data_IF_897075456600
#
_entry.id   IF_897075456600
#
_cell.length_a   1.000
_cell.length_b   1.000
_cell.length_c   1.000
_cell.angle_alpha   90.00
_cell.angle_beta   90.00
_cell.angle_gamma   90.00
#
_symmetry.space_group_name_H-M   'P 1'
#
loop_
_entity.id
_entity.type
_entity.pdbx_description
1 polymer ?
#
# COMPACT_ATOMS: atom_id res chain seq x y z
N UNK A 1 -19.83 18.96 8.65
CA UNK A 1 -20.33 17.73 7.37
C UNK A 1 -19.07 17.43 6.76
N UNK A 2 -18.79 16.21 5.86
CA UNK A 2 -17.80 15.83 5.35
C UNK A 2 -16.67 16.23 4.39
N UNK A 3 -15.69 17.30 4.33
CA UNK A 3 -14.74 18.06 3.35
C UNK A 3 -14.56 17.00 2.07
N UNK A 4 -15.10 17.62 0.90
CA UNK A 4 -14.75 17.07 -0.52
C UNK A 4 -13.31 16.84 -0.65
N UNK A 5 -12.27 17.46 0.41
CA UNK A 5 -10.86 16.66 0.34
C UNK A 5 -10.77 15.53 0.67
N UNK A 6 -11.24 15.28 2.07
CA UNK A 6 -11.66 13.91 2.97
C UNK A 6 -12.37 12.74 1.89
N UNK A 7 -13.11 13.30 0.86
CA UNK A 7 -14.41 12.36 -0.12
C UNK A 7 -13.35 11.86 -1.27
N UNK A 8 -12.87 13.01 -1.73
CA UNK A 8 -11.77 12.69 -2.87
C UNK A 8 -11.21 11.63 -2.22
N UNK A 9 -10.14 11.68 -1.08
CA UNK A 9 -9.08 11.11 -0.27
C UNK A 9 -10.04 9.31 -0.07
N UNK A 10 -11.28 9.18 -0.09
CA UNK A 10 -11.38 8.27 0.25
C UNK A 10 -11.60 7.28 -1.08
N UNK A 11 -12.14 8.29 -1.64
CA UNK A 11 -12.13 7.41 -3.36
C UNK A 11 -10.89 6.89 -3.98
N UNK A 12 -10.13 8.11 -4.10
CA UNK A 12 -8.53 7.96 -4.40
C UNK A 12 -8.27 6.57 -3.98
N UNK A 13 -7.84 6.39 -2.29
CA UNK A 13 -7.51 5.25 -1.67
C UNK A 13 -8.16 4.14 -1.51
N UNK A 14 -9.43 4.20 -1.67
CA UNK A 14 -10.12 2.70 -1.71
C UNK A 14 -9.82 1.87 -3.61
N UNK A 15 -9.92 3.10 -4.50
CA UNK A 15 -9.50 2.78 -5.84
C UNK A 15 -7.81 2.70 -5.64
N UNK A 16 -7.11 2.77 -5.09
CA UNK A 16 -5.31 2.43 -4.58
C UNK A 16 -5.33 0.58 -4.42
N UNK A 17 -6.69 0.86 -3.24
CA UNK A 17 -6.26 -0.89 -2.82
C UNK A 17 -7.23 -1.75 -3.51
N UNK A 18 -7.98 -1.38 -4.10
CA UNK A 18 -8.83 -2.54 -5.31
C UNK A 18 -7.90 -2.37 -6.49
N UNK A 19 -7.01 -1.33 -6.96
CA UNK A 19 -6.16 -1.83 -7.98
C UNK A 19 -4.97 -2.68 -7.53
N UNK A 20 -4.37 -2.66 -6.66
CA UNK A 20 -3.68 -3.26 -5.98
C UNK A 20 -3.99 -4.41 -5.51
N UNK A 21 -5.24 -4.23 -5.43
CA UNK A 21 -5.60 -6.30 -5.10
C UNK A 21 -5.65 -6.71 -6.44
N UNK A 22 -6.20 -5.96 -7.67
CA UNK A 22 -6.01 -6.59 -8.28
C UNK A 22 -5.34 -7.46 -9.27
N UNK A 23 -4.15 -6.13 -9.15
CA UNK A 23 -2.74 -6.67 -9.83
C UNK A 23 -2.34 -7.53 -8.92
N UNK A 24 -2.49 -8.10 -7.77
CA UNK A 24 -1.53 -8.74 -6.61
C UNK A 24 -2.79 -10.51 -7.36
N UNK A 25 -4.00 -10.23 -7.50
CA UNK A 25 -4.38 -11.55 -7.84
C UNK A 25 -4.23 -12.01 -9.16
N UNK A 26 -4.00 -10.86 -10.09
CA UNK A 26 -3.51 -11.71 -11.63
C UNK A 26 -2.20 -11.88 -11.62
N UNK A 27 -1.27 -11.70 -10.84
CA UNK A 27 -0.06 -11.44 -10.81
C UNK A 27 0.70 -12.90 -10.09
N UNK A 28 -0.43 -13.29 -8.71
CA UNK A 28 0.11 -14.36 -8.07
C UNK A 28 0.32 -15.49 -8.24
N UNK A 29 0.36 -16.03 -9.56
CA UNK A 29 1.17 -17.31 -9.89
C UNK A 29 2.91 -17.02 -9.89
N UNK A 30 2.92 -15.50 -10.86
CA UNK A 30 4.08 -15.03 -10.94
C UNK A 30 5.03 -14.89 -9.99
N UNK A 31 4.47 -14.02 -8.68
CA UNK A 31 4.62 -14.31 -7.45
C UNK A 31 5.11 -15.67 -6.40
N UNK A 32 4.43 -16.65 -6.59
CA UNK A 32 4.85 -17.87 -6.43
C UNK A 32 5.94 -18.45 -6.98
N UNK A 33 5.80 -18.63 -8.18
CA UNK A 33 6.91 -18.51 -8.95
C UNK A 33 8.60 -18.21 -8.65
N UNK A 34 8.23 -16.71 -8.39
CA UNK A 34 9.59 -15.90 -8.09
C UNK A 34 9.82 -16.30 -6.59
N UNK A 35 9.03 -16.15 -5.44
CA UNK A 35 9.27 -17.12 -4.33
C UNK A 35 9.98 -18.46 -4.18
N UNK A 36 9.43 -19.09 -4.96
CA UNK A 36 9.80 -20.52 -5.02
C UNK A 36 11.31 -20.34 -5.66
N UNK A 37 11.72 -19.93 -6.74
CA UNK A 37 13.22 -19.25 -6.94
C UNK A 37 14.21 -18.73 -6.31
N UNK A 38 13.62 -18.13 -5.44
CA UNK A 38 14.23 -17.48 -3.94
C UNK A 38 14.56 -18.46 -2.82
N UNK A 39 13.41 -19.09 -2.66
CA UNK A 39 13.85 -20.03 -1.73
C UNK A 39 14.30 -21.54 -1.91
N UNK A 40 14.71 -21.80 -3.24
CA UNK A 40 15.76 -22.79 -3.89
C UNK A 40 16.79 -21.93 -3.90
N UNK A 41 17.29 -20.71 -4.09
CA UNK A 41 18.18 -19.86 -4.08
C UNK A 41 19.29 -19.70 -3.03
N UNK A 42 18.16 -19.76 -1.50
CA UNK A 42 18.42 -19.92 -0.28
C UNK A 42 19.17 -20.74 0.28
N UNK A 43 18.54 -21.94 -0.83
CA UNK A 43 18.64 -23.47 0.49
C UNK A 43 17.88 -23.86 1.00
N UNK A 44 16.78 -22.85 0.60
CA UNK A 44 15.46 -23.28 1.77
C UNK A 44 14.14 -23.65 0.79
N UNK A 45 14.97 -24.68 -0.31
CA UNK A 45 13.66 -25.32 -1.50
C UNK A 45 12.67 -26.28 -0.37
N UNK A 46 13.05 -26.97 0.35
CA UNK A 46 11.88 -27.95 0.76
C UNK A 46 10.79 -26.92 2.34
N UNK A 47 11.22 -25.57 1.79
CA UNK A 47 10.23 -25.29 2.73
C UNK A 47 8.86 -24.47 2.20
N UNK A 48 8.66 -25.06 1.26
CA UNK A 48 7.41 -24.79 0.18
C UNK A 48 6.20 -24.02 0.45
N UNK A 49 5.51 -25.15 1.78
CA UNK A 49 4.15 -24.66 2.21
C UNK A 49 4.49 -23.75 2.83
N UNK A 50 5.74 -23.09 3.64
CA UNK A 50 5.57 -22.22 5.14
C UNK A 50 5.46 -20.93 3.68
N UNK A 51 6.73 -20.68 3.31
CA UNK A 51 7.18 -19.99 2.00
C UNK A 51 5.60 -19.42 1.53
N UNK A 52 4.28 -20.38 0.67
CA UNK A 52 3.50 -19.65 0.17
C UNK A 52 2.48 -19.21 1.55
N UNK A 53 2.14 -20.01 2.74
CA UNK A 53 1.39 -19.37 4.07
C UNK A 53 2.02 -17.96 4.19
N UNK A 54 3.33 -17.85 3.88
CA UNK A 54 3.99 -16.17 4.39
C UNK A 54 3.56 -15.41 3.09
N UNK A 55 4.02 -15.78 1.90
CA UNK A 55 3.59 -14.99 1.39
C UNK A 55 1.64 -14.57 1.00
N UNK A 56 1.12 -15.41 1.36
CA UNK A 56 -0.65 -14.94 1.31
C UNK A 56 -1.03 -14.07 2.89
N UNK A 57 0.09 -14.58 3.94
CA UNK A 57 -0.04 -13.49 5.00
C UNK A 57 0.70 -12.26 4.93
N UNK A 58 1.11 -12.23 4.35
CA UNK A 58 2.05 -10.65 4.39
C UNK A 58 1.27 -9.69 3.24
N UNK A 59 0.10 -10.60 2.27
CA UNK A 59 -0.33 -9.85 1.14
C UNK A 59 -1.81 -9.67 1.97
N UNK A 60 -1.87 -10.17 2.88
CA UNK A 60 -3.24 -10.35 3.79
C UNK A 60 -3.05 -9.22 4.60
N UNK A 61 -1.91 -8.93 5.26
CA UNK A 61 -1.50 -7.94 6.23
C UNK A 61 -1.40 -6.72 5.95
N UNK A 62 -0.96 -6.69 4.66
CA UNK A 62 -0.81 -5.27 3.86
C UNK A 62 -1.88 -4.90 3.40
N UNK A 63 -3.14 -5.66 2.89
CA UNK A 63 -4.31 -4.92 2.96
C UNK A 63 -5.09 -4.35 3.95
N UNK A 64 -4.79 -5.57 4.52
CA UNK A 64 -5.59 -5.29 6.31
C UNK A 64 -5.15 -3.54 6.71
N UNK A 65 -3.61 -3.71 6.48
CA UNK A 65 -3.12 -2.68 7.23
C UNK A 65 -3.94 -1.32 6.34
N UNK A 66 -3.62 -1.25 4.80
CA UNK A 66 -4.39 -0.13 4.25
C UNK A 66 -5.76 0.10 4.71
N UNK A 67 -6.73 -0.69 4.68
CA UNK A 67 -8.42 -0.60 5.29
C UNK A 67 -8.05 0.03 6.58
N UNK A 68 -7.19 -0.24 7.51
CA UNK A 68 -7.14 -0.01 8.95
C UNK A 68 -7.22 1.64 8.36
N UNK A 69 -5.83 1.70 8.08
CA UNK A 69 -5.14 3.14 7.85
C UNK A 69 -6.48 4.33 7.52
N UNK A 70 -6.89 3.71 6.34
CA UNK A 70 -7.70 4.23 5.39
C UNK A 70 -8.87 4.71 6.79
N UNK A 71 -9.77 3.54 6.99
CA UNK A 71 -10.32 3.83 8.61
C UNK A 71 -10.16 4.47 9.91
N UNK A 72 -8.95 4.93 10.23
CA UNK A 72 -8.36 5.69 11.13
C UNK A 72 -8.33 7.04 10.85
N UNK A 73 -8.38 7.52 9.37
CA UNK A 73 -8.19 8.51 8.45
C UNK A 73 -9.58 8.93 8.54
N UNK A 74 -10.42 8.09 7.75
CA UNK A 74 -11.78 8.47 7.42
C UNK A 74 -12.97 8.34 8.74
N UNK A 75 -12.66 7.88 9.54
CA UNK A 75 -13.83 7.60 10.53
C UNK A 75 -13.71 7.86 12.03
N UNK A 76 -12.36 7.96 12.07
CA UNK A 76 -11.81 7.90 13.48
C UNK A 76 -11.19 9.25 13.86
N UNK A 77 -10.44 10.16 12.21
CA UNK A 77 -10.30 11.81 12.20
C UNK A 77 -8.96 11.79 12.94
N UNK A 78 -7.92 10.77 12.69
CA UNK A 78 -6.25 10.89 13.65
C UNK A 78 -5.99 11.50 12.60
N UNK A 79 -5.27 12.30 13.03
CA UNK A 79 -5.13 13.51 12.50
C UNK A 79 -3.07 12.69 12.24
N UNK A 80 -2.51 12.06 13.18
CA UNK A 80 -1.28 11.57 12.97
C UNK A 80 -0.87 10.62 12.33
N UNK A 81 -2.19 9.78 11.77
CA UNK A 81 -2.24 8.35 10.98
C UNK A 81 -1.80 8.77 9.36
N UNK A 82 -2.19 10.20 9.09
CA UNK A 82 -1.99 10.98 7.51
C UNK A 82 0.19 10.71 7.71
N UNK A 83 0.47 11.01 8.70
CA UNK A 83 2.19 11.24 9.07
C UNK A 83 2.65 9.51 8.29
N UNK A 84 2.09 8.63 9.04
CA UNK A 84 2.25 6.83 8.60
C UNK A 84 1.86 6.69 7.64
N UNK A 85 0.80 6.94 6.67
CA UNK A 85 0.70 7.20 5.29
C UNK A 85 1.72 7.55 4.01
N UNK A 86 2.07 8.17 4.79
CA UNK A 86 3.48 9.29 4.17
C UNK A 86 4.94 8.66 3.78
N UNK A 87 5.16 8.07 5.52
CA UNK A 87 6.43 7.58 5.59
C UNK A 87 6.07 5.80 4.64
N UNK A 88 5.08 5.68 5.15
CA UNK A 88 4.67 4.48 3.73
C UNK A 88 4.92 4.54 2.49
N UNK A 89 4.32 5.43 2.24
CA UNK A 89 4.25 5.87 0.80
C UNK A 89 5.72 6.11 0.43
N UNK A 90 6.51 6.90 1.29
CA UNK A 90 8.19 7.26 0.80
C UNK A 90 8.75 5.83 1.02
N UNK A 91 8.39 5.24 1.84
CA UNK A 91 9.48 3.87 1.67
C UNK A 91 9.17 2.98 0.47
N UNK A 92 8.20 2.93 -0.27
CA UNK A 92 7.47 1.90 -1.31
C UNK A 92 8.24 2.87 -2.58
N UNK A 93 8.13 4.35 -2.38
CA UNK A 93 8.78 4.91 -3.31
C UNK A 93 10.46 4.62 -3.50
N UNK A 94 11.14 4.64 -2.29
CA UNK A 94 12.44 4.86 -2.04
C UNK A 94 13.07 3.22 -2.48
N UNK A 95 12.32 2.19 -2.09
CA UNK A 95 12.47 0.79 -1.96
C UNK A 95 12.36 -0.01 -3.60
N UNK A 96 11.23 0.82 -4.68
CA UNK A 96 11.19 0.17 -5.78
C UNK A 96 12.44 0.47 -6.90
N UNK A 97 12.97 1.68 -6.83
CA UNK A 97 14.79 2.00 -7.37
C UNK A 97 16.17 1.55 -6.78
N UNK A 98 15.86 0.92 -5.10
CA UNK A 98 16.82 0.18 -4.87
C UNK A 98 16.71 -1.31 -5.36
N UNK A 99 15.41 -1.84 -5.37
CA UNK A 99 15.50 -3.06 -6.03
C UNK A 99 15.88 -3.07 -7.25
N UNK A 100 15.40 -2.11 -8.32
CA UNK A 100 15.77 -2.17 -9.77
C UNK A 100 17.61 -1.89 -9.71
N UNK A 101 17.98 -1.09 -9.31
CA UNK A 101 19.37 -1.25 -9.11
C UNK A 101 19.97 -2.53 -8.59
N UNK A 102 19.82 -3.29 -7.42
CA UNK A 102 19.97 -4.95 -6.72
C UNK A 102 20.00 -5.71 -8.28
N UNK A 103 18.97 -5.39 -9.22
CA UNK A 103 18.50 -6.08 -10.62
C UNK A 103 17.33 -7.52 -9.94
N UNK A 104 17.02 -6.84 -8.68
CA UNK A 104 15.36 -7.90 -8.05
C UNK A 104 14.34 -6.93 -8.31
N UNK A 105 14.39 -6.98 -9.73
CA UNK A 105 12.76 -6.35 -9.84
C UNK A 105 12.35 -5.73 -11.14
N UNK A 106 11.15 -5.55 -11.29
CA UNK A 106 10.59 -4.98 -12.75
C UNK A 106 9.84 -3.96 -12.58
N UNK A 107 10.16 -3.15 -13.50
CA UNK A 107 9.09 -1.90 -13.23
C UNK A 107 7.88 -2.61 -14.18
N UNK A 108 6.07 -2.24 -13.12
CA UNK A 108 4.97 -2.51 -14.34
C UNK A 108 4.16 -0.62 -13.77
N UNK A 109 3.46 -1.28 -15.14
CA UNK A 109 2.70 0.03 -15.89
C UNK A 109 1.79 0.46 -14.61
N UNK A 110 1.10 -0.71 -13.77
CA UNK A 110 0.35 -0.83 -13.11
C UNK A 110 0.67 -0.39 -11.81
N UNK A 111 2.12 -0.73 -11.33
CA UNK A 111 1.84 -0.22 -10.34
C UNK A 111 2.80 0.94 -10.20
N UNK A 112 3.25 1.59 -11.17
CA UNK A 112 3.24 3.23 -10.99
C UNK A 112 1.74 4.34 -10.57
N UNK A 113 0.69 3.43 -11.39
CA UNK A 113 -0.42 3.84 -11.09
C UNK A 113 -0.54 3.79 -10.49
N UNK A 114 -0.34 2.43 -9.37
CA UNK A 114 -1.11 2.53 -8.20
C UNK A 114 -0.40 3.17 -7.06
N UNK A 115 0.93 4.13 -7.45
CA UNK A 115 1.50 4.92 -6.18
C UNK A 115 1.00 6.34 -7.00
N UNK A 116 1.21 6.50 -8.12
CA UNK A 116 0.12 7.90 -8.65
C UNK A 116 -1.47 7.92 -7.65
N UNK A 117 -1.91 7.45 -7.76
CA UNK A 117 -3.30 7.07 -7.56
C UNK A 117 -2.75 7.01 -5.64
N UNK A 118 -1.85 6.34 -5.26
CA UNK A 118 -1.93 6.49 -3.30
C UNK A 118 -1.13 7.71 -2.95
N UNK A 119 -0.37 8.53 -3.81
CA UNK A 119 0.37 9.37 -3.89
C UNK A 119 -0.99 11.05 -4.25
N UNK A 120 -1.93 10.93 -4.90
CA UNK A 120 -3.09 11.74 -4.98
C UNK A 120 -3.95 11.81 -3.83
N UNK A 121 -4.26 10.57 -3.96
CA UNK A 121 -4.82 10.17 -2.45
C UNK A 121 -4.55 10.90 -1.22
N UNK A 122 -3.52 10.70 -0.74
CA UNK A 122 -2.36 11.13 0.51
C UNK A 122 -2.41 13.10 0.25
N UNK A 123 -2.02 13.59 -0.85
CA UNK A 123 -2.28 14.91 -1.36
C UNK A 123 -3.34 15.84 -0.87
N UNK A 124 -4.54 15.02 -0.79
CA UNK A 124 -6.13 15.28 -0.47
C UNK A 124 -5.95 15.18 0.99
N UNK A 125 -5.08 14.60 1.81
CA UNK A 125 -5.36 14.86 3.14
C UNK A 125 -4.22 15.44 3.76
N UNK A 126 -3.42 16.40 3.51
CA UNK A 126 -2.39 17.32 3.33
C UNK A 126 -3.28 18.55 3.31
N UNK A 127 -4.55 18.66 2.25
CA UNK A 127 -5.18 19.84 2.06
C UNK A 127 -5.82 20.48 3.53
N UNK A 128 -5.82 22.17 3.56
CA UNK A 128 -6.11 23.01 4.35
C UNK A 128 -7.26 22.18 5.20
N UNK A 129 -8.66 22.25 4.25
CA UNK A 129 -10.00 21.57 4.93
C UNK A 129 -9.98 20.57 5.25
N UNK A 130 -9.28 19.01 5.03
CA UNK A 130 -8.99 18.09 5.36
C UNK A 130 -7.59 18.23 6.96
N UNK A 131 -7.31 19.33 6.97
CA UNK A 131 -6.39 19.39 8.11
C UNK A 131 -7.16 20.12 9.49
N UNK A 132 -8.24 20.65 8.78
CA UNK A 132 -8.95 21.20 9.92
C UNK A 132 -10.20 20.66 10.29
N UNK A 133 -10.52 19.09 9.66
CA UNK A 133 -11.36 18.46 9.97
C UNK A 133 -10.96 17.16 10.72
N UNK A 134 -9.27 16.97 10.43
CA UNK A 134 -8.88 16.22 11.41
C UNK A 134 -8.01 16.71 12.76
N UNK A 135 -8.57 18.22 12.84
CA UNK A 135 -7.77 18.82 14.44
C UNK A 135 -9.07 18.85 14.81
N UNK A 136 -10.74 19.32 14.34
CA UNK A 136 -11.49 19.23 15.06
C UNK A 136 -11.84 18.21 16.26
N UNK A 137 -10.98 16.98 16.43
CA UNK A 137 -10.95 15.93 17.28
C UNK A 137 -10.35 15.91 18.54
N UNK A 138 -9.10 16.94 17.93
CA UNK A 138 -8.44 17.01 19.10
C UNK A 138 -8.49 18.38 20.00
N UNK A 139 -9.67 18.87 20.37
CA UNK A 139 -10.29 19.80 21.11
C UNK A 139 -11.25 18.92 21.54
#
# INVERSE_FOLDING_TARGET
MRPDSIRKFDMFYILSILTGLAKTLLNLGTMRATLEAELARSGLGGMGSTGEATLYASLAFGFLLSVVLWWLVSRKRLGFVKWIMLAILVYNVVTIPLALIAGVGSVSITGLVTIIFQAVALWFLFQPDAREWLATRGR
#
